data_IF_920138110520
#
_entry.id   IF_920138110520
#
_cell.length_a   1.000
_cell.length_b   1.000
_cell.length_c   1.000
_cell.angle_alpha   90.00
_cell.angle_beta   90.00
_cell.angle_gamma   90.00
#
_symmetry.space_group_name_H-M   'P 1'
#
loop_
_entity.id
_entity.type
_entity.pdbx_description
1 polymer ?
#
# COMPACT_ATOMS: atom_id res chain seq x y z
N UNK A 1 10.92 7.75 10.59
CA UNK A 1 12.36 7.11 9.53
C UNK A 1 11.36 6.82 8.29
N UNK A 2 12.00 7.00 7.59
CA UNK A 2 11.36 6.70 6.07
C UNK A 2 10.94 5.20 5.42
N UNK A 3 12.02 4.25 6.56
CA UNK A 3 12.05 2.80 5.97
C UNK A 3 10.50 2.42 6.62
N UNK A 4 10.08 3.07 7.64
CA UNK A 4 8.83 2.67 8.81
C UNK A 4 7.39 3.08 7.66
N UNK A 5 7.88 3.93 7.23
CA UNK A 5 6.91 3.97 6.42
C UNK A 5 6.26 3.97 4.90
N UNK A 6 7.39 3.08 4.34
CA UNK A 6 7.54 1.99 3.44
C UNK A 6 7.06 0.91 3.87
N UNK A 7 7.55 0.95 4.95
CA UNK A 7 6.63 -0.34 5.86
C UNK A 7 5.64 -0.62 5.44
N UNK A 8 4.90 0.42 6.21
CA UNK A 8 3.09 0.34 6.71
C UNK A 8 2.55 0.12 5.63
N UNK A 9 2.80 0.93 4.40
CA UNK A 9 2.26 0.94 2.89
C UNK A 9 3.05 -0.58 2.35
N UNK A 10 3.35 -0.29 2.49
CA UNK A 10 3.44 -2.35 1.66
C UNK A 10 3.00 -3.63 2.63
N UNK A 11 2.95 -3.23 3.42
CA UNK A 11 2.12 -4.13 4.55
C UNK A 11 0.92 -3.81 4.52
N UNK A 12 0.00 -2.70 4.23
CA UNK A 12 -1.30 -3.00 4.21
C UNK A 12 -1.79 -3.58 2.84
N UNK A 13 -0.68 -2.99 2.01
CA UNK A 13 -1.00 -3.44 0.07
C UNK A 13 -1.11 -4.90 0.57
N UNK A 14 -0.05 -5.55 1.13
CA UNK A 14 0.01 -7.51 1.05
C UNK A 14 -1.20 -7.71 2.35
N UNK A 15 -1.82 -6.75 3.20
CA UNK A 15 -3.04 -7.07 4.23
C UNK A 15 -4.49 -7.36 3.13
N UNK A 16 -4.31 -5.99 2.30
CA UNK A 16 -5.74 -6.24 1.93
C UNK A 16 -5.77 -7.18 0.57
N UNK A 17 -4.41 -6.95 -0.51
CA UNK A 17 -4.80 -7.83 -1.07
C UNK A 17 -4.63 -9.21 -0.95
N UNK A 18 -4.33 -9.85 0.38
CA UNK A 18 -4.66 -11.65 0.50
C UNK A 18 -5.92 -11.12 1.44
N UNK A 19 -6.67 -10.79 1.09
CA UNK A 19 -7.77 -10.74 2.41
C UNK A 19 -9.29 -10.42 0.96
N UNK A 20 -9.01 -9.43 0.51
CA UNK A 20 -10.47 -9.14 -0.41
C UNK A 20 -11.36 -10.36 -0.66
N UNK A 21 -10.93 -11.23 -1.21
CA UNK A 21 -11.90 -12.31 -1.36
C UNK A 21 -12.85 -12.94 -0.40
N UNK A 22 -12.28 -12.56 0.90
CA UNK A 22 -12.80 -13.30 1.81
C UNK A 22 -13.60 -12.40 2.85
N UNK A 23 -12.96 -11.04 2.84
CA UNK A 23 -13.40 -9.88 3.59
C UNK A 23 -13.89 -8.41 2.79
N UNK A 24 -13.47 -7.75 2.29
CA UNK A 24 -13.70 -6.46 1.66
C UNK A 24 -13.80 -6.66 0.39
N UNK A 25 -13.65 -7.09 -0.23
CA UNK A 25 -14.01 -7.38 -1.64
C UNK A 25 -13.76 -6.44 -2.26
N UNK A 26 -14.34 -5.46 -3.27
CA UNK A 26 -13.66 -4.36 -4.07
C UNK A 26 -13.39 -3.27 -3.04
N UNK A 27 -13.80 -3.02 -2.44
CA UNK A 27 -13.16 -2.17 -1.33
C UNK A 27 -12.00 -2.22 -1.18
N UNK A 28 -11.17 -3.54 -0.55
CA UNK A 28 -10.09 -4.03 -0.15
C UNK A 28 -8.95 -3.90 -1.52
N UNK A 29 -9.47 -3.83 -2.79
CA UNK A 29 -8.98 -3.75 -3.35
C UNK A 29 -8.51 -2.32 -4.19
N UNK A 30 -9.71 -0.91 -3.62
CA UNK A 30 -9.16 0.53 -3.81
C UNK A 30 -8.49 0.59 -2.96
N UNK A 31 -8.41 0.31 -1.79
CA UNK A 31 -7.47 0.22 -0.68
C UNK A 31 -6.31 -0.11 -0.99
N UNK A 32 -5.53 -1.18 -1.74
CA UNK A 32 -4.42 -1.36 -2.63
C UNK A 32 -4.22 -0.37 -3.21
N UNK A 33 -5.07 0.09 -4.12
CA UNK A 33 -4.92 1.20 -4.87
C UNK A 33 -4.42 2.69 -4.29
N UNK A 34 -4.99 2.62 -3.44
CA UNK A 34 -4.91 4.08 -2.70
C UNK A 34 -3.11 4.06 -2.06
N UNK A 35 -3.18 2.61 -1.14
CA UNK A 35 -1.89 2.53 -0.54
C UNK A 35 -0.53 2.79 -1.88
N UNK A 36 -0.87 2.19 -2.50
CA UNK A 36 0.45 2.42 -4.00
C UNK A 36 0.60 3.57 -4.65
N UNK A 37 -0.17 4.19 -4.81
CA UNK A 37 -0.33 5.53 -5.35
C UNK A 37 0.58 6.36 -4.06
N UNK A 38 0.28 5.97 -2.40
CA UNK A 38 0.90 6.43 -1.45
C UNK A 38 2.67 6.35 -1.57
N UNK A 39 2.77 4.66 -2.08
CA UNK A 39 4.13 4.16 -1.98
C UNK A 39 5.17 4.97 -3.17
N UNK A 40 4.19 5.19 -4.21
CA UNK A 40 4.70 6.04 -5.64
C UNK A 40 5.48 7.44 -5.24
N UNK A 41 4.28 8.02 -4.35
CA UNK A 41 4.45 9.35 -3.94
C UNK A 41 6.04 9.79 -3.03
N UNK A 42 6.04 8.73 -2.09
CA UNK A 42 6.89 8.61 -0.89
C UNK A 42 8.39 8.17 -1.82
N UNK A 43 8.13 7.03 -2.70
CA UNK A 43 9.42 6.41 -3.42
C UNK A 43 10.25 7.96 -4.39
N UNK A 44 8.92 8.78 -5.13
CA UNK A 44 9.75 9.56 -5.92
C UNK A 44 10.18 10.70 -4.60
N UNK A 45 9.89 11.15 -3.65
CA UNK A 45 10.36 12.09 -3.00
C UNK A 45 11.60 11.95 -1.95
N UNK A 46 11.42 10.46 -2.14
CA UNK A 46 12.69 9.55 -1.29
C UNK A 46 13.80 9.77 -2.56
N UNK A 47 13.52 9.88 -3.48
CA UNK A 47 14.47 9.77 -5.24
C UNK A 47 14.85 8.63 -5.23
N UNK A 48 14.32 7.54 -4.25
CA UNK A 48 14.26 5.83 -4.57
C UNK A 48 13.74 5.58 -6.68
N UNK A 49 14.36 4.55 -7.10
CA UNK A 49 14.56 4.14 -8.24
C UNK A 49 13.81 2.85 -8.40
#
# INVERSE_FOLDING_TARGET
IVANNLGYLEGNIVKYISRWREKGGVEDIRKVIHYAQKLIEVAQQEDLK
#
